data_IF_263512127799
#
_entry.id   IF_263512127799
#
_cell.length_a   1.000
_cell.length_b   1.000
_cell.length_c   1.000
_cell.angle_alpha   90.00
_cell.angle_beta   90.00
_cell.angle_gamma   90.00
#
_symmetry.space_group_name_H-M   'P 1'
#
loop_
_entity.id
_entity.type
_entity.pdbx_description
1 polymer ?
#
# COMPACT_ATOMS: atom_id res chain seq x y z
N UNK A 1 18.03 -22.54 8.40
CA UNK A 1 19.21 -21.29 8.68
C UNK A 1 20.26 -21.72 8.08
N UNK A 2 20.29 -21.31 6.54
CA UNK A 2 21.39 -21.04 5.79
C UNK A 2 21.10 -19.84 4.32
N UNK A 3 21.70 -18.33 5.73
CA UNK A 3 21.66 -17.59 5.25
C UNK A 3 22.60 -17.29 4.15
N UNK A 4 23.59 -17.87 3.47
CA UNK A 4 24.13 -18.10 2.00
C UNK A 4 23.11 -18.48 1.09
N UNK A 5 22.39 -19.07 1.21
CA UNK A 5 21.13 -19.97 0.83
C UNK A 5 19.70 -19.35 0.40
N UNK A 6 19.07 -19.00 1.46
CA UNK A 6 18.18 -17.97 1.56
C UNK A 6 18.51 -16.69 1.54
N UNK A 7 17.75 -15.89 0.51
CA UNK A 7 17.14 -14.45 0.91
C UNK A 7 15.77 -14.21 1.26
N UNK A 8 15.27 -12.99 2.17
CA UNK A 8 13.58 -13.40 2.25
C UNK A 8 13.76 -11.63 1.95
N UNK A 9 12.79 -11.69 0.96
CA UNK A 9 12.31 -10.59 1.02
C UNK A 9 10.82 -10.18 0.70
N UNK A 10 10.04 -9.25 2.09
CA UNK A 10 8.77 -9.02 2.02
C UNK A 10 8.60 -7.68 0.77
N UNK A 11 6.80 -7.80 0.56
CA UNK A 11 6.55 -6.74 -0.49
C UNK A 11 6.52 -5.56 0.52
N UNK A 12 6.69 -5.31 1.87
CA UNK A 12 6.90 -3.79 2.05
C UNK A 12 8.40 -3.28 2.35
N UNK A 13 9.21 -3.72 1.46
CA UNK A 13 10.06 -3.38 1.41
C UNK A 13 10.14 -2.27 0.11
N UNK A 14 8.84 -1.87 -0.99
CA UNK A 14 8.68 -1.54 -1.36
C UNK A 14 8.64 -0.22 -0.93
N UNK A 15 8.17 -0.20 0.60
CA UNK A 15 8.10 1.53 1.03
C UNK A 15 9.05 1.83 1.80
N UNK A 16 10.30 1.29 1.52
CA UNK A 16 11.66 1.47 1.62
C UNK A 16 12.29 2.28 0.77
N UNK A 17 12.12 1.68 -0.39
CA UNK A 17 12.65 2.48 -1.22
C UNK A 17 13.08 3.68 -1.73
N UNK A 18 11.86 4.46 -0.92
CA UNK A 18 12.15 6.22 -1.49
C UNK A 18 12.74 6.78 -0.32
N UNK A 19 13.70 5.96 0.64
CA UNK A 19 14.73 6.36 1.44
C UNK A 19 15.80 6.44 0.41
N UNK A 20 15.81 5.26 -0.10
CA UNK A 20 17.64 4.87 -0.91
C UNK A 20 17.29 6.31 -2.38
N UNK A 21 15.84 6.58 -2.95
CA UNK A 21 15.90 7.65 -3.90
C UNK A 21 16.02 8.99 -3.51
N UNK A 22 16.10 9.14 -1.97
CA UNK A 22 16.16 10.12 -1.42
C UNK A 22 17.61 10.43 -0.76
N UNK A 23 18.04 9.24 -0.66
CA UNK A 23 19.52 9.61 -0.03
C UNK A 23 20.52 9.88 -1.61
N UNK A 24 20.38 8.86 -2.66
CA UNK A 24 20.98 9.87 -3.98
C UNK A 24 20.72 10.96 -4.38
N UNK A 25 19.44 11.75 -3.99
CA UNK A 25 19.14 12.96 -4.23
C UNK A 25 19.77 13.99 -3.21
N UNK A 26 20.21 13.35 -1.93
CA UNK A 26 21.04 13.96 -0.86
C UNK A 26 22.33 14.05 -1.56
N UNK A 27 22.97 12.92 -1.64
CA UNK A 27 24.62 12.31 -1.76
C UNK A 27 25.28 12.94 -3.14
N UNK A 28 24.38 12.62 -3.99
CA UNK A 28 24.67 12.74 -5.60
C UNK A 28 25.24 11.08 -6.05
N UNK A 29 25.32 9.98 -5.24
CA UNK A 29 25.79 8.80 -5.44
C UNK A 29 24.74 8.06 -5.89
N UNK A 30 24.66 7.55 -7.31
CA UNK A 30 23.67 7.29 -7.87
C UNK A 30 23.14 5.84 -7.47
N UNK A 31 24.55 4.69 -6.94
CA UNK A 31 24.07 3.74 -6.54
C UNK A 31 22.78 3.15 -5.46
N UNK A 32 22.69 4.33 -4.30
CA UNK A 32 21.67 4.54 -3.76
C UNK A 32 19.98 4.11 -4.94
N UNK A 33 19.97 4.69 -5.59
CA UNK A 33 18.68 4.80 -6.66
C UNK A 33 18.54 3.18 -7.20
N UNK A 34 19.84 3.15 -7.98
CA UNK A 34 20.13 1.68 -8.97
C UNK A 34 19.50 0.29 -8.17
N UNK A 35 20.34 0.36 -6.78
CA UNK A 35 19.82 -0.71 -5.97
C UNK A 35 18.37 -0.56 -5.38
N UNK A 36 17.64 0.59 -5.26
CA UNK A 36 16.26 1.01 -5.27
C UNK A 36 15.35 0.03 -6.30
N UNK A 37 15.78 0.63 -7.70
CA UNK A 37 15.17 0.30 -9.36
C UNK A 37 15.07 -1.05 -9.43
N UNK A 38 16.73 -1.88 -8.78
CA UNK A 38 16.92 -2.96 -9.32
C UNK A 38 15.55 -4.45 -8.20
N UNK A 39 15.83 -4.01 -6.87
CA UNK A 39 14.65 -4.05 -5.83
C UNK A 39 13.77 -4.08 -6.16
N UNK A 40 12.50 -2.90 -6.60
CA UNK A 40 12.00 -2.75 -7.51
C UNK A 40 11.29 -3.77 -8.24
N UNK A 41 12.53 -4.25 -9.86
CA UNK A 41 12.03 -4.93 -10.49
C UNK A 41 11.79 -6.05 -9.87
N UNK A 42 12.98 -6.68 -9.64
CA UNK A 42 12.84 -8.42 -8.99
C UNK A 42 11.38 -8.49 -8.21
N UNK A 43 11.30 -7.26 -7.57
CA UNK A 43 9.89 -7.27 -6.74
C UNK A 43 8.73 -7.65 -7.49
N UNK A 44 8.85 -7.22 -8.62
CA UNK A 44 7.73 -6.90 -9.82
C UNK A 44 7.17 -8.39 -10.54
N UNK A 45 8.65 -9.22 -10.72
CA UNK A 45 8.35 -11.02 -11.23
C UNK A 45 8.47 -11.58 -10.18
N UNK A 46 8.44 -11.60 -8.99
CA UNK A 46 9.23 -12.52 -7.90
C UNK A 46 7.42 -12.52 -6.76
N UNK A 47 7.00 -11.29 -6.25
CA UNK A 47 5.93 -11.10 -5.43
C UNK A 47 4.45 -10.55 -5.86
N UNK A 48 4.28 -10.26 -7.21
CA UNK A 48 3.29 -10.14 -8.40
C UNK A 48 3.04 -11.52 -9.17
N UNK A 49 1.63 -11.97 -8.66
CA UNK A 49 0.83 -12.66 -9.56
C UNK A 49 0.39 -13.09 -10.69
N UNK A 50 -0.01 -13.51 -11.29
CA UNK A 50 -0.52 -13.13 -12.79
C UNK A 50 -2.12 -12.57 -12.57
N UNK A 51 -2.54 -12.80 -11.55
CA UNK A 51 -4.29 -12.22 -11.45
C UNK A 51 -4.22 -10.99 -11.10
N UNK A 52 -2.87 -10.26 -11.15
CA UNK A 52 -2.37 -9.11 -10.04
C UNK A 52 -2.80 -8.46 -8.67
N UNK A 53 -2.68 -9.95 -7.91
CA UNK A 53 -2.65 -10.20 -6.13
C UNK A 53 -0.83 -10.19 -5.81
N UNK A 54 -0.41 -10.10 -4.72
CA UNK A 54 0.79 -10.36 -3.86
C UNK A 54 0.83 -11.73 -3.35
N UNK A 55 2.09 -11.70 -3.09
CA UNK A 55 2.70 -12.95 -2.39
C UNK A 55 2.99 -11.75 -1.14
N UNK A 56 3.25 -12.15 -0.09
CA UNK A 56 4.00 -11.33 1.10
C UNK A 56 5.44 -11.20 1.08
N UNK A 57 5.45 -12.99 1.37
CA UNK A 57 7.07 -13.08 1.39
C UNK A 57 7.47 -14.12 0.26
N UNK A 58 8.87 -13.69 -0.32
CA UNK A 58 9.37 -14.65 -0.78
C UNK A 58 10.88 -14.95 -0.97
N UNK A 59 11.13 -16.55 -0.53
CA UNK A 59 12.62 -16.84 -0.75
C UNK A 59 12.94 -16.76 -1.85
N UNK A 60 14.45 -16.04 -2.07
CA UNK A 60 14.84 -15.71 -3.68
C UNK A 60 16.89 -16.40 -3.55
N UNK A 61 16.64 -16.84 -4.54
CA UNK A 61 17.89 -17.46 -4.41
C UNK A 61 19.03 -16.45 -5.04
N UNK A 62 20.52 -16.35 -3.68
CA UNK A 62 20.96 -14.98 -3.91
C UNK A 62 22.23 -14.94 -5.49
N UNK A 63 22.14 -16.22 -5.96
CA UNK A 63 22.82 -16.45 -7.37
C UNK A 63 22.44 -16.19 -8.54
N UNK A 64 21.02 -16.70 -8.76
CA UNK A 64 20.11 -16.80 -9.42
C UNK A 64 19.47 -15.29 -9.73
N UNK A 65 18.87 -15.11 -8.60
CA UNK A 65 17.75 -14.00 -8.45
C UNK A 65 16.60 -14.75 -8.34
N UNK A 66 16.32 -16.11 -8.71
CA UNK A 66 15.00 -16.79 -8.81
C UNK A 66 14.48 -16.69 -7.60
N UNK A 67 12.91 -16.97 -7.74
CA UNK A 67 12.23 -16.88 -6.24
C UNK A 67 12.10 -18.72 -5.90
N UNK A 68 12.65 -19.42 -4.96
CA UNK A 68 13.01 -20.47 -3.98
C UNK A 68 11.36 -21.12 -3.64
N UNK A 69 10.89 -20.10 -3.13
CA UNK A 69 9.42 -19.83 -2.15
C UNK A 69 8.68 -18.95 -2.09
N UNK A 70 7.16 -18.87 -2.23
CA UNK A 70 6.37 -18.12 -2.09
C UNK A 70 5.48 -18.49 -1.03
N UNK A 71 5.69 -17.62 -0.01
CA UNK A 71 4.85 -17.46 1.39
C UNK A 71 4.14 -16.34 2.40
N UNK A 72 3.47 -16.92 3.12
CA UNK A 72 2.92 -15.28 4.19
C UNK A 72 3.59 -15.44 5.52
N UNK A 73 4.16 -14.46 6.18
CA UNK A 73 4.26 -14.27 7.22
C UNK A 73 2.73 -13.76 8.27
N UNK A 74 2.04 -12.46 7.84
CA UNK A 74 0.81 -11.71 7.94
C UNK A 74 -0.08 -12.13 7.25
N UNK A 75 -0.17 -12.89 6.32
CA UNK A 75 -1.56 -13.03 5.69
C UNK A 75 -2.21 -14.31 6.06
N UNK A 76 -3.33 -15.04 5.56
CA UNK A 76 -3.48 -16.22 5.91
C UNK A 76 -3.25 -17.47 5.62
N UNK A 77 -2.72 -17.61 4.51
CA UNK A 77 -2.14 -18.71 3.51
C UNK A 77 -1.22 -18.14 2.59
N UNK A 78 -0.40 -18.97 2.58
CA UNK A 78 0.83 -18.63 1.31
C UNK A 78 -0.03 -18.00 -0.04
N UNK A 79 -1.45 -18.77 -0.67
CA UNK A 79 -2.09 -18.89 -1.41
C UNK A 79 -3.48 -17.70 -1.27
N UNK A 80 -3.62 -17.37 -0.49
CA UNK A 80 -3.66 -15.59 -0.19
C UNK A 80 -3.36 -14.47 -0.43
N UNK A 81 -4.36 -13.20 -0.39
CA UNK A 81 -3.82 -12.22 -0.99
C UNK A 81 -4.23 -11.03 0.59
N UNK A 82 -3.08 -11.21 1.29
CA UNK A 82 -3.16 -9.60 2.36
C UNK A 82 -3.43 -8.74 2.02
N UNK A 83 -4.31 -7.56 2.16
CA UNK A 83 -4.44 -6.60 1.42
C UNK A 83 -3.96 -5.36 1.76
N UNK A 84 -2.68 -5.56 3.29
CA UNK A 84 -1.79 -4.73 2.95
C UNK A 84 -0.38 -4.71 2.67
N UNK A 85 -0.15 -5.87 2.33
CA UNK A 85 0.51 -6.72 1.31
C UNK A 85 0.23 -5.75 -0.08
N UNK A 86 -1.24 -6.25 -0.77
CA UNK A 86 -1.25 -5.66 -1.97
C UNK A 86 -1.29 -4.17 -1.94
N UNK A 87 -1.35 -3.38 -0.78
CA UNK A 87 -1.60 -1.76 -0.86
C UNK A 87 -0.43 -1.54 -0.47
N UNK A 88 0.46 -2.04 -0.35
CA UNK A 88 2.45 -1.75 -0.22
C UNK A 88 2.77 -1.84 -1.43
N UNK A 89 2.02 -2.50 -2.17
CA UNK A 89 2.53 -2.87 -4.01
C UNK A 89 1.77 -1.23 -4.33
N UNK A 90 0.63 -1.40 -4.15
CA UNK A 90 -0.01 -0.07 -4.63
C UNK A 90 0.94 1.26 -4.56
N UNK A 91 0.96 1.83 -3.70
CA UNK A 91 2.07 2.53 -3.00
C UNK A 91 3.13 2.61 -3.55
N UNK A 92 4.00 1.54 -3.34
CA UNK A 92 5.21 1.45 -3.41
C UNK A 92 5.53 1.26 -5.35
N UNK A 93 4.62 1.30 -6.15
CA UNK A 93 5.44 1.02 -7.31
C UNK A 93 4.79 2.44 -7.96
N UNK A 94 3.17 3.19 -6.90
CA UNK A 94 3.53 4.53 -7.61
C UNK A 94 4.73 5.60 -7.44
N UNK A 95 5.19 5.17 -5.95
CA UNK A 95 6.11 5.95 -5.34
C UNK A 95 7.47 5.87 -6.73
N UNK A 96 7.66 4.43 -6.93
CA UNK A 96 9.01 4.08 -7.67
C UNK A 96 8.66 5.05 -8.93
N UNK A 97 7.52 4.84 -9.61
CA UNK A 97 7.20 5.26 -10.79
C UNK A 97 7.36 6.89 -10.65
N UNK A 98 7.15 7.63 -9.68
CA UNK A 98 7.00 9.44 -9.48
C UNK A 98 8.78 9.35 -9.11
N UNK A 99 9.82 8.50 -8.67
CA UNK A 99 11.08 8.64 -8.60
C UNK A 99 11.73 8.14 -10.41
N UNK A 100 11.35 7.18 -10.81
CA UNK A 100 12.15 6.84 -11.53
C UNK A 100 11.87 7.47 -13.45
N UNK A 101 10.35 7.91 -13.10
CA UNK A 101 9.57 8.25 -14.85
C UNK A 101 9.18 6.89 -15.37
N UNK A 102 9.18 5.73 -14.78
CA UNK A 102 8.82 4.43 -15.71
C UNK A 102 7.87 4.46 -15.42
N UNK A 103 7.39 3.58 -17.10
CA UNK A 103 6.06 3.29 -17.24
C UNK A 103 5.73 2.29 -16.82
N UNK A 104 6.55 1.09 -16.70
CA UNK A 104 6.48 -0.49 -16.37
C UNK A 104 5.89 -0.34 -14.78
N UNK A 105 6.38 0.74 -14.00
CA UNK A 105 6.24 0.68 -12.83
C UNK A 105 4.82 1.45 -12.45
N UNK A 106 4.45 2.47 -13.39
CA UNK A 106 3.21 2.79 -13.21
C UNK A 106 2.08 1.91 -13.17
N UNK A 107 2.41 0.86 -14.83
CA UNK A 107 1.41 0.34 -14.90
C UNK A 107 1.20 -1.21 -13.77
N UNK A 108 2.45 -1.11 -13.19
CA UNK A 108 2.05 -2.16 -12.62
C UNK A 108 1.41 -1.95 -11.02
N UNK A 109 1.57 -0.20 -10.87
CA UNK A 109 0.87 0.05 -9.75
C UNK A 109 -1.02 0.52 -10.07
N UNK A 110 -1.07 0.45 -11.48
CA UNK A 110 -2.40 0.75 -12.11
C UNK A 110 -3.09 -0.52 -11.46
N UNK A 111 -2.34 -1.93 -12.69
CA UNK A 111 -2.88 -3.26 -12.11
C UNK A 111 -3.29 -3.34 -10.84
N UNK A 112 -2.39 -2.98 -9.82
CA UNK A 112 -2.12 -3.99 -8.47
C UNK A 112 -3.32 -3.06 -7.74
N UNK A 113 -3.90 -1.62 -8.10
CA UNK A 113 -5.21 -0.36 -7.70
C UNK A 113 -5.67 -1.33 -8.13
N UNK A 114 -6.45 -1.80 -9.31
CA UNK A 114 -7.35 -2.08 -9.96
C UNK A 114 -7.72 -3.62 -8.91
N UNK A 115 -6.67 -4.27 -9.39
CA UNK A 115 -7.05 -5.57 -8.38
C UNK A 115 -7.65 -5.06 -6.89
N UNK A 116 -6.78 -4.62 -6.49
CA UNK A 116 -7.69 -3.99 -4.67
C UNK A 116 -8.76 -3.69 -4.84
N UNK A 117 -9.13 -2.77 -5.57
CA UNK A 117 -10.70 -2.56 -5.66
C UNK A 117 -11.90 -3.11 -6.18
N UNK A 118 -11.11 -4.45 -6.85
CA UNK A 118 -12.15 -5.53 -7.18
C UNK A 118 -11.86 -6.65 -6.41
N UNK A 119 -11.19 -6.39 -5.04
CA UNK A 119 -10.87 -7.44 -4.01
C UNK A 119 -11.97 -6.78 -2.83
N UNK A 120 -12.93 -5.72 -2.78
CA UNK A 120 -13.40 -4.86 -1.68
C UNK A 120 -14.91 -5.59 -1.67
N UNK A 121 -15.20 -5.58 -0.35
CA UNK A 121 -16.71 -5.96 0.17
C UNK A 121 -17.45 -5.12 -0.06
N UNK A 122 -18.79 -5.35 -0.55
CA UNK A 122 -19.97 -3.81 -0.08
C UNK A 122 -19.76 -3.36 0.59
N UNK A 123 -18.89 -3.27 1.68
CA UNK A 123 -18.94 -2.38 2.64
C UNK A 123 -17.73 -1.26 2.51
N UNK A 124 -17.34 -1.36 0.99
CA UNK A 124 -16.12 -0.55 0.69
C UNK A 124 -14.72 -0.76 1.47
N UNK A 125 -14.86 -1.21 2.59
CA UNK A 125 -13.16 -1.32 3.63
C UNK A 125 -13.19 -2.87 2.62
N UNK A 126 -11.60 -3.13 3.17
CA UNK A 126 -10.63 -4.36 2.40
C UNK A 126 -10.94 -4.59 3.85
N UNK A 127 -11.23 -6.01 3.28
CA UNK A 127 -10.96 -7.28 4.51
C UNK A 127 -9.60 -7.43 4.96
N UNK A 128 -9.04 -7.84 6.08
CA UNK A 128 -7.56 -8.04 5.83
C UNK A 128 -6.82 -8.88 5.01
N UNK A 129 -7.50 -9.91 4.65
CA UNK A 129 -7.22 -11.17 3.47
C UNK A 129 -8.18 -11.63 2.72
N UNK A 130 -8.03 -12.03 1.69
CA UNK A 130 -8.72 -12.71 0.61
C UNK A 130 -7.99 -14.10 -0.27
N UNK A 131 -9.11 -14.96 -0.24
CA UNK A 131 -8.69 -16.19 -0.84
C UNK A 131 -8.78 -15.82 -2.51
N UNK A 132 -7.73 -16.54 -2.98
CA UNK A 132 -7.55 -16.11 -4.56
C UNK A 132 -7.35 -17.38 -5.50
N UNK A 133 -7.95 -18.28 -4.78
CA UNK A 133 -8.25 -19.95 -5.21
C UNK A 133 -9.22 -19.55 -6.91
N UNK A 134 -8.16 -19.83 -7.81
CA UNK A 134 -9.44 -19.98 -9.24
C UNK A 134 -10.85 -20.37 -9.14
N UNK A 135 -11.52 -19.91 -9.98
CA UNK A 135 -12.73 -20.34 -11.14
C UNK A 135 -14.36 -20.20 -10.21
N UNK A 136 -14.11 -18.98 -9.41
CA UNK A 136 -15.69 -18.29 -9.03
C UNK A 136 -15.52 -17.00 -8.68
N UNK A 137 -15.81 -16.14 -10.15
CA UNK A 137 -16.09 -15.33 -9.34
C UNK A 137 -17.34 -14.26 -8.45
N UNK A 138 -17.85 -15.32 -7.98
CA UNK A 138 -19.36 -14.67 -6.86
C UNK A 138 -18.74 -15.21 -5.59
N UNK A 139 -17.50 -16.14 -5.48
CA UNK A 139 -17.52 -16.34 -3.99
C UNK A 139 -15.78 -15.87 -3.93
N UNK A 140 -16.00 -14.15 -3.64
CA UNK A 140 -15.02 -13.64 -2.92
C UNK A 140 -15.22 -14.49 -1.43
N UNK A 141 -13.93 -15.34 -1.79
CA UNK A 141 -13.65 -16.26 -0.49
C UNK A 141 -14.08 -15.48 1.11
N UNK A 142 -14.93 -15.77 1.47
CA UNK A 142 -15.37 -15.94 2.60
C UNK A 142 -15.65 -17.57 3.00
N UNK A 143 -14.24 -17.72 3.09
CA UNK A 143 -14.01 -18.96 3.10
C UNK A 143 -14.51 -19.70 4.20
N UNK A 144 -15.40 -20.67 3.89
CA UNK A 144 -16.64 -21.08 5.36
C UNK A 144 -15.30 -21.83 5.80
N UNK A 145 -13.89 -22.22 6.09
CA UNK A 145 -13.01 -22.01 6.91
C UNK A 145 -11.67 -21.42 7.49
N UNK A 146 -12.40 -20.05 6.64
CA UNK A 146 -11.91 -18.84 7.38
C UNK A 146 -12.19 -18.44 8.67
N UNK A 147 -11.85 -18.06 9.87
CA UNK A 147 -12.31 -17.77 11.48
C UNK A 147 -12.43 -16.15 10.83
N UNK A 148 -14.08 -16.29 10.72
CA UNK A 148 -15.63 -15.43 10.11
C UNK A 148 -16.00 -14.76 11.69
N UNK A 149 -15.81 -13.61 11.91
CA UNK A 149 -15.84 -12.33 10.86
C UNK A 149 -14.52 -12.10 10.57
N UNK A 150 -13.93 -11.92 9.06
CA UNK A 150 -12.94 -11.66 8.76
C UNK A 150 -12.86 -9.97 9.26
N UNK A 151 -11.99 -9.72 10.25
CA UNK A 151 -11.83 -8.27 10.71
C UNK A 151 -11.22 -7.06 9.62
N UNK A 152 -11.80 -5.78 9.03
CA UNK A 152 -11.41 -4.91 8.37
C UNK A 152 -10.03 -4.53 8.96
N UNK A 153 -9.37 -4.30 7.84
CA UNK A 153 -7.89 -3.77 7.73
C UNK A 153 -7.88 -2.35 6.77
N UNK A 154 -8.30 -1.38 8.17
CA UNK A 154 -8.58 0.21 7.19
C UNK A 154 -7.34 0.90 6.95
N UNK A 155 -5.61 0.55 7.65
CA UNK A 155 -5.06 0.59 7.49
C UNK A 155 -4.37 0.66 5.77
N UNK A 156 -4.72 -0.95 5.24
CA UNK A 156 -4.63 -1.40 4.06
C UNK A 156 -5.48 -0.19 2.62
N UNK A 157 -6.83 -0.29 2.88
CA UNK A 157 -7.20 0.78 2.18
C UNK A 157 -7.07 2.31 2.23
N UNK A 158 -6.39 3.14 3.28
CA UNK A 158 -5.76 4.26 3.71
C UNK A 158 -4.63 4.20 2.40
N UNK A 159 -3.49 3.09 2.49
CA UNK A 159 -2.12 2.94 2.10
C UNK A 159 -3.00 3.09 0.46
N UNK A 160 -3.79 2.18 0.29
CA UNK A 160 -4.05 2.35 -1.05
C UNK A 160 -4.69 3.37 -1.73
N UNK A 161 -5.58 3.92 -0.97
CA UNK A 161 -5.75 5.37 -1.30
C UNK A 161 -4.96 6.42 -1.75
N UNK A 162 -3.80 6.15 -1.11
CA UNK A 162 -2.68 7.45 -1.16
C UNK A 162 -2.11 6.81 -2.05
N UNK A 163 -1.41 5.48 -2.39
CA UNK A 163 -0.95 5.09 -4.05
C UNK A 163 -1.89 5.42 -4.86
N UNK A 164 -3.32 5.65 -4.92
CA UNK A 164 -4.33 5.67 -6.23
C UNK A 164 -4.35 7.57 -6.58
N UNK A 165 -3.66 8.33 -5.42
CA UNK A 165 -3.75 9.63 -5.34
C UNK A 165 -2.35 10.04 -5.95
N UNK A 166 -1.63 9.04 -5.51
CA UNK A 166 -0.16 9.71 -6.80
C UNK A 166 -0.01 9.01 -8.45
N UNK A 167 -1.14 8.14 -8.50
CA UNK A 167 -1.31 7.77 -9.83
C UNK A 167 -2.09 9.08 -10.57
N UNK A 168 -3.23 9.38 -9.88
CA UNK A 168 -3.31 10.82 -10.29
C UNK A 168 -2.89 11.66 -10.78
N UNK A 169 -1.58 12.19 -9.63
CA UNK A 169 -0.50 13.05 -10.28
C UNK A 169 0.14 12.56 -11.64
N UNK A 170 0.86 11.20 -11.25
CA UNK A 170 1.66 10.72 -12.64
C UNK A 170 0.53 10.49 -14.05
N UNK A 171 -0.79 10.16 -13.70
CA UNK A 171 -1.39 10.88 -14.96
C UNK A 171 -2.12 11.41 -15.29
N UNK A 172 -2.03 12.72 -15.00
CA UNK A 172 -2.90 13.93 -14.59
C UNK A 172 -2.47 14.37 -16.32
N UNK A 173 -1.58 14.61 -16.81
CA UNK A 173 -0.95 14.97 -18.12
C UNK A 173 -1.17 13.88 -19.19
N UNK A 174 -0.89 12.62 -18.95
CA UNK A 174 -1.14 11.31 -19.79
C UNK A 174 -1.92 11.05 -20.28
N UNK A 175 -2.99 10.55 -19.16
CA UNK A 175 -4.48 10.52 -19.43
C UNK A 175 -4.82 10.99 -18.11
N UNK A 176 -5.57 11.95 -18.15
CA UNK A 176 -6.63 12.78 -17.45
C UNK A 176 -7.65 12.35 -17.30
N UNK A 177 -8.22 11.42 -18.12
CA UNK A 177 -9.49 10.60 -17.34
C UNK A 177 -9.60 9.70 -16.52
N UNK A 178 -8.01 8.82 -16.48
CA UNK A 178 -7.62 8.05 -15.96
C UNK A 178 -7.38 8.34 -14.67
N UNK A 179 -6.69 9.68 -14.66
CA UNK A 179 -6.06 10.29 -13.43
C UNK A 179 -7.28 10.60 -12.60
N UNK A 180 -8.52 11.27 -13.42
CA UNK A 180 -9.57 11.85 -12.86
C UNK A 180 -10.40 10.22 -11.79
N UNK A 181 -10.53 9.10 -12.59
CA UNK A 181 -11.17 8.21 -12.11
C UNK A 181 -10.08 7.58 -11.03
N UNK A 182 -9.27 7.65 -10.58
CA UNK A 182 -8.03 7.27 -9.63
C UNK A 182 -8.58 7.81 -8.50
N UNK A 183 -8.35 9.14 -8.70
CA UNK A 183 -8.79 10.31 -7.70
C UNK A 183 -10.32 9.90 -6.84
N UNK A 184 -10.79 9.75 -7.57
CA UNK A 184 -12.48 9.87 -7.34
C UNK A 184 -12.53 8.43 -6.46
N UNK A 185 -11.98 7.41 -7.50
CA UNK A 185 -11.70 5.59 -6.40
C UNK A 185 -11.12 6.36 -4.63
N UNK A 186 -10.12 6.24 -5.11
CA UNK A 186 -9.20 6.98 -3.71
C UNK A 186 -10.28 7.85 -2.61
N UNK A 187 -10.75 8.53 -3.35
CA UNK A 187 -11.99 9.50 -2.11
C UNK A 187 -12.87 8.93 -1.72
N UNK A 188 -13.25 8.15 -2.76
CA UNK A 188 -14.44 6.95 -2.17
C UNK A 188 -13.96 6.14 -0.95
N UNK A 189 -12.97 5.40 -1.48
CA UNK A 189 -12.27 4.18 -0.58
C UNK A 189 -12.11 4.96 0.86
N UNK A 190 -11.65 5.86 1.39
CA UNK A 190 -11.07 7.21 2.22
C UNK A 190 -12.41 7.25 3.20
N UNK A 191 -13.92 7.58 2.37
CA UNK A 191 -15.25 8.02 3.12
C UNK A 191 -15.71 6.61 3.36
N UNK A 192 -15.33 5.36 2.38
CA UNK A 192 -15.86 3.76 3.41
C UNK A 192 -15.41 3.64 4.58
N UNK A 193 -13.58 4.41 4.18
CA UNK A 193 -13.44 3.97 6.23
C UNK A 193 -13.47 4.84 6.93
N UNK A 194 -13.78 6.06 6.51
CA UNK A 194 -14.22 7.14 7.51
C UNK A 194 -15.59 6.67 8.45
N UNK A 195 -16.57 6.34 7.37
CA UNK A 195 -18.05 5.51 7.76
C UNK A 195 -17.58 4.65 8.94
N UNK A 196 -17.00 3.58 8.44
CA UNK A 196 -16.44 2.32 9.29
C UNK A 196 -15.78 2.29 10.23
N UNK A 197 -14.55 3.08 10.02
CA UNK A 197 -13.56 2.50 11.01
C UNK A 197 -13.44 4.08 11.62
N UNK A 198 -13.84 5.32 11.63
CA UNK A 198 -13.43 6.38 12.27
C UNK A 198 -13.45 6.25 13.79
N UNK A 199 -13.07 6.80 14.79
CA UNK A 199 -12.23 6.36 15.98
C UNK A 199 -13.58 7.53 16.74
N UNK A 200 -14.16 7.16 17.49
CA UNK A 200 -14.83 8.73 18.36
C UNK A 200 -14.00 9.79 18.93
N UNK A 201 -14.26 10.99 18.53
CA UNK A 201 -13.59 12.19 19.06
C UNK A 201 -13.54 11.93 20.41
N UNK A 202 -11.78 12.08 20.70
CA UNK A 202 -11.09 12.04 22.18
C UNK A 202 -11.53 13.77 22.55
N UNK A 203 -11.70 14.02 24.16
CA UNK A 203 -11.97 15.24 24.74
C UNK A 203 -10.52 15.18 25.58
N UNK A 204 -10.02 16.55 26.02
CA UNK A 204 -9.17 17.19 26.48
C UNK A 204 -9.70 17.67 27.61
N UNK A 205 -10.11 17.43 28.83
CA UNK A 205 -10.37 18.17 30.40
C UNK A 205 -9.55 18.01 31.43
N UNK A 206 -9.11 19.23 32.17
CA UNK A 206 -8.09 19.40 33.19
C UNK A 206 -6.75 18.12 33.09
N UNK A 207 -6.36 18.54 31.25
CA UNK A 207 -5.07 17.89 31.07
C UNK A 207 -5.16 16.66 31.09
N UNK A 208 -6.42 15.71 31.53
CA UNK A 208 -6.89 14.74 30.77
C UNK A 208 -7.49 13.80 29.47
N UNK A 209 -6.82 12.84 29.18
CA UNK A 209 -7.54 12.47 27.84
C UNK A 209 -8.80 11.90 28.05
N UNK A 210 -9.85 12.13 27.46
CA UNK A 210 -11.24 11.39 27.36
C UNK A 210 -10.96 10.66 26.06
N UNK A 211 -10.48 9.06 25.60
CA UNK A 211 -10.40 8.88 24.22
C UNK A 211 -11.67 8.48 24.05
N UNK A 212 -12.73 8.95 24.48
CA UNK A 212 -14.20 8.58 24.01
C UNK A 212 -14.08 7.03 24.22
N UNK A 213 -15.66 6.51 23.38
CA UNK A 213 -16.06 4.88 23.50
C UNK A 213 -14.84 4.05 23.27
N UNK A 214 -14.94 2.79 24.03
CA UNK A 214 -13.98 2.03 24.11
C UNK A 214 -12.68 2.18 24.02
N UNK A 215 -11.96 3.79 23.88
CA UNK A 215 -10.32 4.17 24.39
C UNK A 215 -9.50 3.71 23.46
N UNK A 216 -10.14 4.28 21.96
CA UNK A 216 -9.05 4.04 20.50
C UNK A 216 -8.40 5.25 20.50
N UNK A 217 -6.93 5.21 21.15
CA UNK A 217 -6.05 6.04 20.73
C UNK A 217 -5.59 6.97 19.61
N UNK A 218 -6.06 5.84 18.66
CA UNK A 218 -6.07 6.28 16.96
C UNK A 218 -6.96 7.00 16.59
N UNK A 219 -6.98 8.04 15.45
CA UNK A 219 -7.65 8.18 14.29
C UNK A 219 -8.81 6.93 13.58
N UNK A 220 -8.32 6.09 13.29
CA UNK A 220 -8.98 4.72 12.64
C UNK A 220 -8.65 3.69 13.32
N UNK A 221 -10.11 3.10 13.56
CA UNK A 221 -10.30 1.98 14.31
C UNK A 221 -10.23 0.85 13.25
N UNK A 222 -10.26 -1.10 13.59
CA UNK A 222 -10.33 -2.01 13.11
C UNK A 222 -9.50 -1.99 11.75
N UNK A 223 -8.47 -1.66 12.30
CA UNK A 223 -7.07 -2.38 11.34
C UNK A 223 -6.44 -3.93 11.83
N UNK A 224 -5.58 -4.24 11.24
CA UNK A 224 -5.40 -5.96 11.48
C UNK A 224 -3.59 -6.16 10.70
N UNK A 225 -3.21 -6.56 12.05
CA UNK A 225 -1.53 -6.57 12.33
C UNK A 225 -1.11 -8.08 11.77
N UNK A 226 -1.80 -9.06 12.19
CA UNK A 226 -1.23 -10.47 11.92
C UNK A 226 -2.35 -11.26 12.19
N UNK A 227 -2.80 -11.54 11.77
CA UNK A 227 -4.19 -12.66 11.98
C UNK A 227 -3.53 -14.55 11.96
N UNK A 228 -2.56 -14.57 11.04
CA UNK A 228 -2.51 -16.07 10.71
C UNK A 228 -2.21 -16.63 12.12
N UNK A 229 -3.02 -18.23 12.01
CA UNK A 229 -2.88 -19.45 12.76
C UNK A 229 -1.71 -19.48 13.79
N UNK A 230 -0.40 -19.66 12.97
CA UNK A 230 1.17 -19.53 13.83
C UNK A 230 1.71 -18.23 14.72
N UNK A 231 1.04 -17.35 14.15
CA UNK A 231 1.32 -15.85 15.09
C UNK A 231 1.91 -16.00 16.07
N UNK A 232 2.76 -15.87 16.60
CA UNK A 232 3.16 -15.57 17.87
C UNK A 232 1.94 -14.70 18.89
N UNK A 233 1.04 -13.73 18.13
CA UNK A 233 0.63 -13.06 18.87
C UNK A 233 -0.19 -12.85 17.38
N UNK A 234 -1.74 -12.42 17.96
CA UNK A 234 -2.32 -12.63 16.45
C UNK A 234 -3.03 -10.98 17.33
N UNK A 235 -2.86 -10.06 16.45
CA UNK A 235 -3.18 -8.45 16.26
C UNK A 235 -4.13 -8.13 15.43
N UNK A 236 -5.64 -8.30 15.87
CA UNK A 236 -6.63 -8.48 14.88
C UNK A 236 -7.86 -7.20 15.10
N UNK A 237 -8.04 -6.55 14.65
CA UNK A 237 -8.87 -5.33 15.40
C UNK A 237 -8.61 -4.11 16.26
N UNK A 238 -7.30 -3.63 16.03
CA UNK A 238 -6.96 -2.84 16.60
C UNK A 238 -6.17 -1.87 15.77
N UNK A 239 -6.01 -0.12 16.26
CA UNK A 239 -5.53 1.02 15.97
C UNK A 239 -4.02 0.64 15.82
N UNK A 240 -3.72 0.86 14.66
CA UNK A 240 -2.50 1.32 14.06
C UNK A 240 -1.83 3.01 13.86
N UNK A 241 -1.07 3.17 13.94
CA UNK A 241 -0.32 4.11 13.85
C UNK A 241 -0.20 4.72 12.20
N UNK A 242 0.13 3.60 11.63
CA UNK A 242 0.64 3.87 10.44
C UNK A 242 -0.48 3.71 9.34
N UNK A 243 -2.00 3.31 10.12
CA UNK A 243 -3.07 4.27 9.46
C UNK A 243 -3.39 5.38 9.51
N UNK A 244 -3.07 6.02 10.61
CA UNK A 244 -3.38 7.24 11.22
C UNK A 244 -2.48 8.09 10.26
N UNK A 245 -0.91 7.89 10.23
CA UNK A 245 -0.25 8.47 9.09
C UNK A 245 0.06 8.59 7.26
N UNK A 246 -0.75 7.43 7.18
CA UNK A 246 -1.49 7.41 6.06
C UNK A 246 -2.63 8.07 5.66
N UNK A 247 -3.69 8.33 6.08
CA UNK A 247 -4.75 9.26 6.30
C UNK A 247 -4.12 10.70 6.42
N UNK A 248 -3.61 11.24 7.53
CA UNK A 248 -3.05 12.53 7.69
C UNK A 248 -2.38 13.21 5.87
N UNK A 249 -1.26 11.82 5.95
CA UNK A 249 -0.76 11.84 4.67
C UNK A 249 -1.72 12.44 3.22
N UNK A 250 -2.54 11.33 2.86
CA UNK A 250 -4.04 11.75 1.72
C UNK A 250 -4.35 12.73 1.87
N UNK A 251 -4.82 13.18 3.58
CA UNK A 251 -5.77 14.35 4.05
C UNK A 251 -4.62 15.73 3.04
N UNK A 252 -3.33 15.43 3.09
CA UNK A 252 -2.30 17.22 3.24
C UNK A 252 -2.61 16.99 1.89
N UNK A 253 -2.10 15.80 0.88
CA UNK A 253 -2.25 15.72 -0.51
C UNK A 253 -3.34 15.58 -1.08
N UNK A 254 -4.71 15.76 -0.38
CA UNK A 254 -6.36 15.85 -0.87
C UNK A 254 -6.04 17.86 -1.04
N UNK A 255 -5.87 18.53 0.18
CA UNK A 255 -5.71 19.89 0.26
C UNK A 255 -4.91 20.48 -0.52
N UNK A 256 -4.09 19.90 -0.92
CA UNK A 256 -2.89 20.50 -2.18
C UNK A 256 -3.62 20.40 -3.54
N UNK A 257 -3.94 19.09 -3.99
CA UNK A 257 -5.30 19.17 -4.91
C UNK A 257 -6.17 20.01 -4.83
N UNK A 258 -6.74 20.29 -4.23
CA UNK A 258 -8.77 21.21 -4.30
C UNK A 258 -7.29 22.37 -4.23
N UNK A 259 -6.39 22.79 -3.79
CA UNK A 259 -5.77 24.56 -3.98
C UNK A 259 -5.40 24.09 -5.61
N UNK A 260 -4.80 23.61 -5.87
CA UNK A 260 -4.50 23.19 -6.72
C UNK A 260 -5.44 23.79 -8.27
N UNK A 261 -6.59 23.01 -8.20
CA UNK A 261 -7.59 23.22 -8.82
C UNK A 261 -8.33 24.27 -8.36
N UNK A 262 -8.49 24.68 -7.32
CA UNK A 262 -9.11 26.06 -7.17
C UNK A 262 -8.24 27.13 -7.49
N UNK A 263 -7.16 26.84 -8.35
CA UNK A 263 -6.07 28.30 -9.32
C UNK A 263 -5.24 28.58 -7.85
N UNK A 264 -5.24 28.29 -6.73
CA UNK A 264 -4.39 28.55 -5.88
C UNK A 264 -2.90 28.03 -5.85
N UNK A 265 -1.71 29.19 -6.09
CA UNK A 265 -0.47 28.50 -6.25
C UNK A 265 0.17 28.01 -4.35
N UNK A 266 0.21 26.71 -5.00
CA UNK A 266 0.29 26.32 -3.33
C UNK A 266 2.52 26.21 -3.24
N UNK A 267 2.54 26.95 -3.00
CA UNK A 267 4.17 27.00 -2.23
C UNK A 267 4.35 25.75 -1.34
N UNK A 268 4.97 25.03 -2.08
CA UNK A 268 5.19 23.54 -2.18
C UNK A 268 6.20 22.89 -3.10
N UNK A 269 7.76 22.28 -2.91
CA UNK A 269 8.75 21.97 -3.75
C UNK A 269 8.27 20.84 -4.66
N UNK A 270 8.52 21.59 -6.13
CA UNK A 270 7.91 20.01 -6.90
C UNK A 270 8.85 19.03 -6.94
N UNK A 271 8.42 17.75 -6.44
CA UNK A 271 9.01 16.80 -6.83
C UNK A 271 9.41 16.63 -8.05
N UNK A 272 10.17 17.61 -8.95
CA UNK A 272 11.08 17.53 -10.03
C UNK A 272 11.58 16.14 -9.84
N UNK A 273 11.14 15.06 -10.53
CA UNK A 273 12.29 14.13 -11.26
C UNK A 273 13.42 14.31 -11.39
N UNK A 274 14.27 13.14 -11.54
CA UNK A 274 15.88 13.33 -11.36
C UNK A 274 15.68 13.86 -12.98
N UNK A 275 16.89 14.72 -13.25
CA UNK A 275 17.08 15.46 -14.18
C UNK A 275 17.49 14.14 -14.84
N UNK A 276 16.64 14.20 -16.21
CA UNK A 276 17.81 13.53 -17.38
C UNK A 276 18.91 13.75 -17.48
N UNK A 277 19.96 12.88 -16.64
CA UNK A 277 21.70 13.12 -17.31
C UNK A 277 21.68 12.92 -18.43
N UNK A 278 21.92 13.67 -19.30
CA UNK A 278 22.15 13.53 -20.81
C UNK A 278 22.80 12.35 -21.16
N UNK A 279 22.96 11.62 -21.82
CA UNK A 279 23.58 10.64 -22.76
C UNK A 279 24.98 11.67 -23.52
N UNK A 280 26.40 11.53 -22.50
CA UNK A 280 27.61 12.06 -23.84
C UNK A 280 28.75 10.76 -23.38
#
# INVERSE_FOLDING_TARGET
NNMDEHWIVIIDTMMNLDMMYEATRLTSDNRYADAATVQAEKAMHTHIRPDGTTYHVVNVDQKTGKYLQRMTAQGYSDESCWSRGQAWGVYGYAQCALRTGRQDFLDTSRRLADTFLSLLGPEGVPAWWVCVRRLEPKLMCRDFKAPKPCPFDASAGIIAARGMQMLYQLLKSQDPKAAEEYLARANKLVEDILRECLSPAATLTDGKVDWGKDGWETLLMHSTIAGYEKATRRFMDHGLVYADYYLIEFSNEAIKIDAERAGAKVNGAVLNGVPNGAAH
#
